data_IF_076811440968
#
_entry.id   IF_076811440968
#
_cell.length_a   1.000
_cell.length_b   1.000
_cell.length_c   1.000
_cell.angle_alpha   90.00
_cell.angle_beta   90.00
_cell.angle_gamma   90.00
#
_symmetry.space_group_name_H-M   'P 1'
#
loop_
_entity.id
_entity.type
_entity.pdbx_description
1 polymer ?
#
# COMPACT_ATOMS: atom_id res chain seq x y z
N UNK A 1 -27.35 3.37 -15.85
CA UNK A 1 -27.07 2.67 -17.01
C UNK A 1 -25.34 2.88 -16.70
N UNK A 2 -24.85 2.45 -15.61
CA UNK A 2 -23.41 2.61 -15.55
C UNK A 2 -22.98 1.62 -14.06
N UNK A 3 -24.20 1.12 -13.56
CA UNK A 3 -23.91 -0.03 -12.40
C UNK A 3 -23.27 -1.13 -11.92
N UNK A 4 -23.39 -1.89 -13.39
CA UNK A 4 -23.00 -3.08 -13.71
C UNK A 4 -21.54 -3.35 -14.41
N UNK A 5 -20.47 -2.26 -14.58
CA UNK A 5 -19.65 -2.93 -15.40
C UNK A 5 -18.35 -2.85 -13.99
N UNK A 6 -18.86 -3.08 -12.90
CA UNK A 6 -17.60 -3.43 -11.96
C UNK A 6 -17.39 -4.65 -11.61
N UNK A 7 -16.75 -5.55 -12.63
CA UNK A 7 -16.19 -7.06 -12.37
C UNK A 7 -15.31 -6.83 -11.44
N UNK A 8 -15.29 -7.75 -10.27
CA UNK A 8 -14.30 -7.57 -9.38
C UNK A 8 -13.17 -8.24 -10.36
N UNK A 9 -11.67 -8.09 -10.27
CA UNK A 9 -10.51 -8.25 -10.81
C UNK A 9 -10.12 -9.64 -10.13
N UNK A 10 -10.32 -9.52 -8.54
CA UNK A 10 -9.90 -10.65 -7.97
C UNK A 10 -10.64 -11.47 -7.60
N UNK A 11 -10.29 -12.84 -7.97
CA UNK A 11 -11.00 -14.05 -7.88
C UNK A 11 -11.26 -14.41 -6.16
N UNK A 12 -12.28 -14.03 -5.92
CA UNK A 12 -12.84 -15.15 -4.30
C UNK A 12 -12.13 -16.20 -3.92
N UNK A 13 -12.18 -17.29 -4.38
CA UNK A 13 -10.89 -18.31 -4.49
C UNK A 13 -9.26 -17.36 -3.67
N UNK A 14 -8.74 -16.75 -4.44
CA UNK A 14 -7.37 -16.41 -4.02
C UNK A 14 -7.63 -15.30 -2.77
N UNK A 15 -8.75 -14.65 -2.40
CA UNK A 15 -8.83 -14.02 -1.47
C UNK A 15 -8.99 -14.86 -0.03
N UNK A 16 -9.54 -16.47 -0.30
CA UNK A 16 -10.18 -17.25 0.35
C UNK A 16 -8.44 -17.45 1.03
N UNK A 17 -7.72 -18.26 -0.24
CA UNK A 17 -6.51 -19.40 0.28
C UNK A 17 -5.67 -18.18 0.47
N UNK A 18 -5.69 -17.06 0.44
CA UNK A 18 -4.56 -16.04 0.94
C UNK A 18 -4.75 -15.52 2.11
N UNK A 19 -6.20 -15.45 2.64
CA UNK A 19 -6.39 -15.21 4.26
C UNK A 19 -6.18 -16.50 4.41
N UNK A 20 -6.37 -17.33 4.28
CA UNK A 20 -5.78 -18.93 4.89
C UNK A 20 -4.40 -19.08 5.24
N UNK A 21 -4.04 -18.42 4.12
CA UNK A 21 -2.29 -18.36 4.38
C UNK A 21 -1.48 -17.84 5.43
N UNK A 22 -2.41 -16.81 5.41
CA UNK A 22 -2.12 -15.56 6.75
C UNK A 22 -2.61 -15.74 8.03
N UNK A 23 -3.41 -16.16 8.23
CA UNK A 23 -3.94 -16.86 9.62
C UNK A 23 -3.20 -18.08 9.64
N UNK A 24 -2.90 -18.94 9.01
CA UNK A 24 -1.87 -19.86 9.27
C UNK A 24 -0.51 -19.30 9.81
N UNK A 25 0.33 -18.71 9.26
CA UNK A 25 1.24 -17.69 9.47
C UNK A 25 1.40 -17.32 11.08
N UNK A 26 -0.13 -16.54 11.07
CA UNK A 26 -0.34 -15.83 12.17
C UNK A 26 0.13 -16.83 13.71
N UNK A 27 -0.77 -18.05 13.34
CA UNK A 27 -0.94 -19.21 14.10
C UNK A 27 0.57 -20.09 14.69
N UNK A 28 1.47 -19.05 13.57
CA UNK A 28 2.94 -20.50 14.10
C UNK A 28 3.84 -19.03 15.03
N UNK A 29 4.92 -19.75 15.44
CA UNK A 29 6.01 -18.88 16.63
C UNK A 29 7.05 -18.26 16.01
N UNK A 30 6.56 -18.31 14.34
CA UNK A 30 7.96 -17.52 13.68
C UNK A 30 7.82 -16.06 14.05
N UNK A 31 9.06 -15.46 13.86
CA UNK A 31 9.18 -13.87 13.83
C UNK A 31 7.97 -12.86 13.42
N UNK A 32 7.09 -11.80 13.36
CA UNK A 32 6.41 -11.43 12.90
C UNK A 32 6.41 -9.95 12.92
N UNK A 33 6.56 -9.02 12.01
CA UNK A 33 7.11 -7.78 12.13
C UNK A 33 5.59 -6.87 11.99
N UNK A 34 5.56 -5.55 12.73
CA UNK A 34 4.53 -5.12 12.48
C UNK A 34 4.34 -4.55 11.07
N UNK A 35 2.65 -4.30 10.56
CA UNK A 35 2.74 -3.92 9.36
C UNK A 35 2.78 -3.00 8.69
N UNK A 36 2.94 -1.21 9.86
CA UNK A 36 3.13 -0.39 9.55
C UNK A 36 3.35 0.30 11.71
N UNK A 37 3.64 1.48 11.35
CA UNK A 37 3.47 2.17 12.49
C UNK A 37 2.49 2.29 13.12
N UNK A 38 1.12 2.41 12.53
CA UNK A 38 0.28 2.75 13.16
C UNK A 38 -1.15 0.95 13.33
N UNK A 39 -0.45 0.27 13.06
CA UNK A 39 -1.21 -1.15 12.67
C UNK A 39 -0.54 -1.78 14.11
N UNK A 40 -1.25 -2.42 14.44
CA UNK A 40 -0.72 -3.75 15.53
C UNK A 40 -1.12 -4.84 14.85
N UNK A 41 -2.14 -5.47 14.52
CA UNK A 41 -1.99 -6.58 14.01
C UNK A 41 -2.24 -6.75 12.39
N UNK A 42 -1.63 -7.79 11.80
CA UNK A 42 -1.42 -8.01 10.45
C UNK A 42 -0.08 -8.78 10.42
N UNK A 43 0.23 -9.02 8.79
CA UNK A 43 1.81 -10.15 8.54
C UNK A 43 2.03 -9.28 7.43
N UNK A 44 3.49 -8.77 7.17
CA UNK A 44 4.21 -8.52 6.30
C UNK A 44 4.93 -9.42 5.30
N UNK A 45 4.37 -9.30 3.40
CA UNK A 45 4.67 -10.00 3.10
C UNK A 45 5.63 -10.74 2.45
N UNK A 46 6.80 -10.05 2.89
CA UNK A 46 8.57 -10.56 2.71
C UNK A 46 8.64 -11.57 3.72
N UNK A 47 7.96 -11.59 5.18
CA UNK A 47 8.27 -12.61 5.63
C UNK A 47 7.62 -13.74 5.17
N UNK A 48 6.78 -14.09 4.32
CA UNK A 48 6.31 -15.07 3.79
C UNK A 48 7.11 -15.11 2.83
N UNK A 49 8.14 -14.83 2.11
CA UNK A 49 8.67 -14.90 1.09
C UNK A 49 7.91 -14.55 -0.01
N UNK A 50 6.98 -13.39 0.23
CA UNK A 50 5.94 -13.30 -1.00
C UNK A 50 6.55 -12.21 -2.47
N UNK A 51 7.30 -11.73 -1.75
CA UNK A 51 8.02 -10.51 -2.62
C UNK A 51 8.67 -10.68 -4.29
N UNK A 52 9.58 -11.42 -4.12
CA UNK A 52 10.12 -11.98 -5.39
C UNK A 52 9.26 -12.54 -6.71
N UNK A 53 8.02 -13.41 -5.76
CA UNK A 53 7.50 -14.33 -7.12
C UNK A 53 5.89 -14.23 -7.19
N UNK A 54 5.43 -12.90 -6.46
CA UNK A 54 4.37 -12.81 -6.16
C UNK A 54 3.99 -10.88 -6.48
N UNK A 55 4.43 -10.54 -5.02
CA UNK A 55 3.93 -8.99 -5.27
C UNK A 55 4.99 -8.02 -6.19
N UNK A 56 5.90 -8.94 -6.53
CA UNK A 56 7.41 -7.73 -7.33
C UNK A 56 6.59 -8.08 -8.72
N UNK A 57 6.03 -9.13 -9.29
CA UNK A 57 5.64 -9.39 -10.37
C UNK A 57 3.95 -8.76 -10.49
N UNK A 58 3.20 -8.78 -9.58
CA UNK A 58 1.91 -8.09 -9.48
C UNK A 58 1.77 -6.63 -9.63
N UNK A 59 3.10 -6.07 -9.32
CA UNK A 59 3.30 -4.85 -9.26
C UNK A 59 3.51 -4.02 -10.97
N UNK A 60 4.97 -5.24 -11.10
CA UNK A 60 5.30 -4.72 -12.75
C UNK A 60 4.37 -5.16 -13.67
N UNK A 61 3.83 -6.18 -13.79
CA UNK A 61 2.78 -6.54 -14.85
C UNK A 61 1.44 -6.12 -14.74
N UNK A 62 1.12 -5.76 -13.86
CA UNK A 62 -0.06 -5.34 -13.55
C UNK A 62 -0.91 -3.76 -13.33
N UNK A 63 -0.14 -3.81 -12.23
CA UNK A 63 -0.46 -2.52 -11.57
C UNK A 63 0.57 -1.10 -12.14
N UNK A 64 1.15 -0.98 -12.58
CA UNK A 64 2.49 -0.51 -13.37
C UNK A 64 2.00 0.09 -14.36
N UNK A 65 1.36 -0.71 -15.53
CA UNK A 65 0.84 -0.06 -16.62
C UNK A 65 -0.79 0.95 -15.98
N UNK A 66 -1.33 0.91 -15.14
CA UNK A 66 -2.60 1.24 -14.40
C UNK A 66 -2.18 2.62 -14.24
N UNK A 67 -1.11 2.28 -13.34
CA UNK A 67 -0.77 3.93 -12.62
C UNK A 67 -0.15 4.56 -13.70
N UNK A 68 0.85 3.91 -14.21
CA UNK A 68 1.07 5.26 -15.50
C UNK A 68 0.53 5.52 -16.24
N UNK A 69 -0.96 5.35 -16.54
CA UNK A 69 -2.01 6.13 -17.23
C UNK A 69 -2.43 7.18 -16.38
N UNK A 70 -2.97 6.89 -14.91
CA UNK A 70 -3.69 7.03 -13.98
C UNK A 70 -2.75 8.11 -13.31
N UNK A 71 -1.65 8.31 -12.92
CA UNK A 71 -0.61 8.58 -11.76
C UNK A 71 0.69 9.39 -12.26
N UNK A 72 0.56 9.42 -13.75
CA UNK A 72 1.93 10.09 -14.63
C UNK A 72 2.57 11.32 -13.83
N UNK A 73 2.30 12.12 -13.36
CA UNK A 73 2.92 13.21 -12.33
C UNK A 73 3.07 12.72 -10.96
N UNK A 74 2.94 12.11 -10.61
CA UNK A 74 2.88 11.53 -9.08
C UNK A 74 3.85 10.57 -8.91
N UNK A 75 4.66 9.63 -9.74
CA UNK A 75 6.07 8.90 -9.70
C UNK A 75 5.05 7.06 -10.59
N UNK A 76 4.49 7.15 -11.10
CA UNK A 76 3.13 6.06 -11.44
C UNK A 76 3.73 5.72 -12.60
N UNK A 77 4.80 5.95 -13.32
CA UNK A 77 5.65 5.59 -14.29
C UNK A 77 7.29 4.86 -13.65
N UNK A 78 7.18 5.44 -12.65
CA UNK A 78 8.91 4.56 -11.86
C UNK A 78 8.49 4.26 -11.08
N UNK A 79 7.32 3.39 -10.63
CA UNK A 79 7.89 2.61 -9.49
C UNK A 79 8.47 1.33 -9.90
N UNK A 80 9.78 1.38 -8.61
CA UNK A 80 10.36 0.51 -8.85
C UNK A 80 10.77 -0.59 -7.40
N UNK A 81 10.14 0.14 -6.24
CA UNK A 81 10.01 -0.65 -5.08
C UNK A 81 8.61 -0.46 -4.10
N UNK A 82 8.23 -1.82 -3.73
CA UNK A 82 7.04 -1.87 -2.47
C UNK A 82 7.37 -2.38 -1.17
N UNK A 83 6.63 -1.86 -0.52
CA UNK A 83 6.33 -2.56 0.65
C UNK A 83 4.52 -2.96 1.04
N UNK A 84 4.34 -4.66 0.92
CA UNK A 84 3.05 -5.29 0.97
C UNK A 84 3.28 -5.89 2.41
N UNK A 85 1.88 -5.72 2.93
CA UNK A 85 1.57 -6.07 3.70
C UNK A 85 0.22 -6.55 4.43
N UNK A 86 -0.80 -7.14 4.93
CA UNK A 86 -1.92 -7.53 5.59
C UNK A 86 -2.40 -6.74 6.64
N UNK A 87 -3.41 -5.71 6.34
CA UNK A 87 -3.68 -5.44 7.58
C UNK A 87 -5.07 -6.24 8.27
N UNK A 88 -5.66 -6.46 9.77
CA UNK A 88 -6.48 -7.27 10.37
C UNK A 88 -7.22 -5.85 10.91
N UNK A 89 -8.28 -6.10 10.94
CA UNK A 89 -9.34 -5.55 11.95
C UNK A 89 -10.27 -6.33 12.83
N UNK A 90 -10.41 -6.84 14.02
CA UNK A 90 -11.26 -7.21 14.18
C UNK A 90 -11.41 -6.30 15.77
N UNK A 91 -12.81 -7.30 16.42
CA UNK A 91 -13.00 -6.63 17.79
C UNK A 91 -12.10 -7.34 18.65
N UNK A 92 -11.77 -6.52 19.90
CA UNK A 92 -10.56 -6.63 20.77
C UNK A 92 -8.83 -6.55 19.72
N UNK A 93 -8.69 -6.43 18.93
CA UNK A 93 -7.62 -6.10 18.51
C UNK A 93 -7.91 -4.53 17.40
N UNK A 94 -7.13 -3.96 16.58
CA UNK A 94 -7.09 -2.76 16.14
C UNK A 94 -8.63 -2.80 15.30
N UNK A 95 -9.17 -1.92 15.56
CA UNK A 95 -10.67 -1.02 15.19
C UNK A 95 -11.07 -0.96 13.99
N UNK A 96 -10.04 0.71 13.91
CA UNK A 96 -9.72 1.78 12.95
C UNK A 96 -8.53 2.17 12.88
N UNK A 97 -8.49 2.80 11.77
CA UNK A 97 -7.14 3.76 11.78
C UNK A 97 -7.20 5.55 11.48
N UNK A 98 -6.71 5.87 11.95
CA UNK A 98 -6.35 7.33 12.24
C UNK A 98 -6.41 8.07 11.14
N UNK A 99 -6.32 8.87 10.46
CA UNK A 99 -6.60 10.09 9.67
C UNK A 99 -4.91 10.37 9.45
N UNK A 100 -4.31 9.40 8.03
CA UNK A 100 -2.97 9.67 7.54
C UNK A 100 -3.04 9.82 6.04
N UNK A 101 -1.47 10.06 5.57
CA UNK A 101 -1.05 9.56 4.28
C UNK A 101 0.00 8.88 4.06
N UNK A 102 0.03 7.62 3.48
CA UNK A 102 0.67 6.77 3.06
C UNK A 102 2.54 7.14 2.78
N UNK A 103 2.93 6.38 3.43
CA UNK A 103 4.58 6.50 2.79
C UNK A 103 4.92 5.66 1.66
N UNK A 104 4.23 5.82 0.46
CA UNK A 104 3.98 5.51 -1.19
C UNK A 104 4.03 6.69 -2.19
N UNK A 105 4.51 6.65 -3.03
CA UNK A 105 3.59 7.35 -4.40
C UNK A 105 2.17 7.18 -4.60
N UNK A 106 2.52 6.05 -4.73
CA UNK A 106 0.84 5.32 -5.07
C UNK A 106 0.67 4.25 -4.22
N UNK A 107 -0.95 3.92 -3.72
CA UNK A 107 -1.11 2.74 -2.42
C UNK A 107 -2.23 1.88 -3.11
N UNK A 108 -1.97 0.44 -3.48
CA UNK A 108 -3.37 -0.66 -3.84
C UNK A 108 -3.81 -0.92 -2.64
N UNK A 109 -4.92 -0.97 -2.23
CA UNK A 109 -5.64 -1.28 -1.25
C UNK A 109 -6.78 -2.49 -1.09
N UNK A 110 -6.45 -3.72 -1.12
CA UNK A 110 -7.53 -5.08 -1.96
C UNK A 110 -8.53 -5.12 -0.85
N UNK A 111 -9.97 -5.02 -0.46
CA UNK A 111 -10.16 -5.74 0.48
C UNK A 111 -10.16 -7.41 0.04
N UNK A 112 -9.61 -8.26 0.90
CA UNK A 112 -9.84 -9.73 0.62
C UNK A 112 -10.65 -10.23 1.42
N UNK A 113 -11.68 -9.86 2.20
CA UNK A 113 -12.77 -10.24 2.42
C UNK A 113 -12.91 -10.71 4.19
N UNK A 114 -13.48 -11.68 4.62
CA UNK A 114 -14.23 -12.12 5.82
C UNK A 114 -15.54 -11.45 6.24
N UNK A 115 -16.59 -11.33 6.76
CA UNK A 115 -17.45 -10.86 7.43
C UNK A 115 -17.47 -9.84 8.31
N UNK A 116 -17.51 -8.53 7.78
CA UNK A 116 -17.42 -7.23 8.94
C UNK A 116 -18.70 -6.96 8.32
N UNK A 117 -19.01 -5.67 9.50
CA UNK A 117 -20.28 -4.62 9.19
C UNK A 117 -19.20 -3.13 9.59
N UNK A 118 -20.19 -2.43 9.27
CA UNK A 118 -19.00 -0.98 9.32
C UNK A 118 -17.84 -1.40 8.46
N UNK A 119 -16.50 0.07 9.02
CA UNK A 119 -15.37 -0.26 8.60
C UNK A 119 -15.30 0.71 7.07
N UNK A 120 -15.99 1.43 6.73
CA UNK A 120 -15.85 2.46 5.57
C UNK A 120 -14.19 3.11 5.64
N UNK A 121 -13.74 3.13 4.21
CA UNK A 121 -12.60 4.30 4.13
C UNK A 121 -13.21 5.32 4.19
N UNK A 122 -12.47 6.36 4.65
CA UNK A 122 -12.88 7.95 4.41
C UNK A 122 -11.55 9.10 3.83
N UNK A 123 -11.96 9.44 2.94
CA UNK A 123 -10.74 10.61 1.80
C UNK A 123 -11.18 11.33 2.05
N UNK A 124 -10.01 12.75 2.74
CA UNK A 124 -10.27 13.69 2.71
C UNK A 124 -9.22 14.27 1.15
N UNK A 125 -8.33 15.60 1.47
CA UNK A 125 -7.86 16.09 0.29
C UNK A 125 -6.49 15.55 0.59
N UNK A 126 -5.52 16.05 -0.57
CA UNK A 126 -4.14 16.18 -0.06
C UNK A 126 -3.50 16.79 0.76
N UNK A 127 -2.02 15.49 1.36
CA UNK A 127 -1.52 16.23 2.12
C UNK A 127 -0.92 17.57 2.99
N UNK A 128 -1.02 18.07 1.86
CA UNK A 128 -1.03 19.77 2.14
C UNK A 128 -2.22 20.73 1.94
N UNK A 129 -3.14 20.22 1.25
CA UNK A 129 -4.89 20.74 1.72
C UNK A 129 -4.75 20.78 3.67
N UNK A 130 -4.88 22.32 3.71
CA UNK A 130 -5.67 22.10 5.44
C UNK A 130 -6.60 21.43 5.58
N UNK A 131 -6.76 21.06 6.74
CA UNK A 131 -7.53 20.39 7.86
C UNK A 131 -9.32 20.77 7.54
N UNK A 132 -9.03 22.37 7.92
CA UNK A 132 -10.19 23.13 7.71
C UNK A 132 -11.06 23.65 6.77
N UNK A 133 -10.15 22.89 5.34
CA UNK A 133 -10.48 23.02 3.94
C UNK A 133 -10.88 21.53 3.42
N UNK A 134 -10.73 20.60 4.29
CA UNK A 134 -10.76 18.76 3.91
C UNK A 134 -12.40 18.60 4.36
N UNK A 135 -12.67 17.94 3.00
CA UNK A 135 -14.22 17.71 2.88
C UNK A 135 -13.85 16.05 2.93
N UNK A 136 -14.48 15.55 3.44
CA UNK A 136 -13.77 13.78 3.59
C UNK A 136 -15.11 13.01 2.29
N UNK A 137 -15.09 12.37 2.21
CA UNK A 137 -15.94 11.46 1.41
C UNK A 137 -15.68 10.33 1.53
N UNK A 138 -16.69 9.00 2.19
CA UNK A 138 -16.76 7.78 2.91
C UNK A 138 -16.90 6.80 1.55
N UNK A 139 -15.81 5.79 1.49
CA UNK A 139 -16.39 4.74 0.41
C UNK A 139 -16.24 3.22 1.05
N UNK A 140 -17.31 2.69 1.32
CA UNK A 140 -17.67 1.53 1.92
C UNK A 140 -16.85 0.25 0.84
N UNK A 141 -15.83 0.04 1.57
CA UNK A 141 -14.87 -0.88 0.66
C UNK A 141 -15.23 -2.37 0.64
N UNK A 142 -15.23 -3.16 -0.58
CA UNK A 142 -16.28 -4.19 -1.13
C UNK A 142 -15.47 -5.43 -0.90
N UNK A 143 -15.34 -6.49 -0.44
CA UNK A 143 -14.41 -7.77 -0.61
C UNK A 143 -14.25 -8.18 -1.88
N UNK A 144 -12.90 -8.55 -2.61
CA UNK A 144 -12.03 -8.83 -3.81
C UNK A 144 -12.58 -7.39 -4.63
N UNK A 145 -12.45 -6.43 -4.03
CA UNK A 145 -12.18 -5.11 -4.96
C UNK A 145 -10.87 -4.41 -4.65
N UNK A 146 -10.44 -3.58 -5.38
CA UNK A 146 -8.97 -3.23 -5.12
C UNK A 146 -9.66 -1.58 -5.04
N UNK A 147 -8.91 -0.72 -4.09
CA UNK A 147 -8.98 0.87 -4.44
C UNK A 147 -7.42 0.99 -4.58
N UNK A 148 -7.33 1.84 -5.86
CA UNK A 148 -6.06 2.25 -6.39
C UNK A 148 -5.95 4.00 -6.11
N UNK A 149 -5.34 4.43 -4.86
CA UNK A 149 -4.95 5.42 -5.05
C UNK A 149 -3.83 6.42 -4.32
N UNK A 150 -3.34 7.81 -4.35
CA UNK A 150 -2.24 8.13 -4.30
C UNK A 150 -1.54 8.48 -2.87
N UNK A 151 -0.30 8.03 -2.64
CA UNK A 151 -0.15 7.71 -1.11
C UNK A 151 -0.45 9.04 -0.52
N UNK A 152 0.12 10.11 -1.20
CA UNK A 152 -0.61 11.65 -0.39
C UNK A 152 -1.79 11.85 -0.01
N UNK A 153 -3.04 11.07 -0.58
CA UNK A 153 -4.37 11.18 -0.39
C UNK A 153 -4.55 10.45 1.11
N UNK A 154 -4.87 11.67 1.97
CA UNK A 154 -5.19 11.65 3.36
C UNK A 154 -6.38 10.73 3.25
N UNK A 155 -6.60 10.13 4.17
CA UNK A 155 -7.56 9.18 4.26
C UNK A 155 -7.51 8.15 5.85
N UNK A 156 -8.17 7.51 6.36
CA UNK A 156 -8.16 6.43 7.53
C UNK A 156 -9.17 5.48 7.28
N UNK A 157 -9.83 4.38 8.22
CA UNK A 157 -10.47 3.81 8.03
C UNK A 157 -11.33 4.10 9.18
N UNK A 158 -12.90 3.67 9.39
CA UNK A 158 -13.43 4.08 10.28
C UNK A 158 -13.95 2.33 11.13
N UNK A 159 -14.01 2.51 12.50
CA UNK A 159 -14.02 1.14 13.17
C UNK A 159 -15.35 0.32 12.14
N UNK A 160 -15.08 -1.05 12.78
CA UNK A 160 -15.73 -2.53 12.66
C UNK A 160 -17.14 -2.20 13.46
N UNK A 161 -17.75 -2.59 13.84
CA UNK A 161 -18.53 -2.78 14.68
C UNK A 161 -18.63 -4.65 14.89
N UNK A 162 -18.98 -5.18 14.02
CA UNK A 162 -18.33 -6.48 13.99
C UNK A 162 -18.00 -7.39 13.12
N UNK A 163 -17.50 -8.89 13.85
CA UNK A 163 -16.39 -9.54 12.86
C UNK A 163 -15.26 -9.15 12.43
N UNK A 164 -14.66 -9.72 11.03
CA UNK A 164 -12.95 -9.40 11.01
C UNK A 164 -12.59 -8.79 9.80
N UNK A 165 -12.05 -8.21 9.64
CA UNK A 165 -12.34 -7.48 8.15
C UNK A 165 -9.95 -7.55 7.88
N UNK A 166 -10.16 -7.93 6.68
CA UNK A 166 -8.46 -8.40 6.22
C UNK A 166 -8.45 -7.24 4.72
N UNK A 167 -7.08 -6.57 4.67
CA UNK A 167 -6.96 -5.90 3.49
C UNK A 167 -5.26 -5.92 3.15
N UNK A 168 -5.43 -6.46 1.72
CA UNK A 168 -3.93 -6.17 1.34
C UNK A 168 -3.89 -4.91 0.91
N UNK A 169 -2.28 -4.60 1.42
CA UNK A 169 -1.85 -3.05 0.98
C UNK A 169 -0.78 -3.54 0.77
N UNK A 170 -0.70 -2.51 -0.54
CA UNK A 170 0.73 -2.44 -1.30
C UNK A 170 1.37 -0.84 -1.31
N UNK A 171 1.99 -0.54 -0.83
CA UNK A 171 2.87 0.68 -0.99
C UNK A 171 3.66 0.91 -2.17
N UNK A 172 3.89 1.11 -3.29
CA UNK A 172 4.49 1.81 -4.06
C UNK A 172 5.44 2.87 -4.33
N UNK A 173 6.60 2.63 -4.55
CA UNK A 173 7.37 3.95 -4.03
C UNK A 173 8.34 4.17 -5.64
N UNK A 174 8.56 5.43 -6.22
CA UNK A 174 9.34 5.44 -7.18
C UNK A 174 10.99 6.21 -6.48
N UNK A 175 12.55 5.95 -6.49
CA UNK A 175 13.01 6.10 -6.39
C UNK A 175 13.68 7.67 -7.46
N UNK A 176 13.20 7.51 -8.59
CA UNK A 176 13.13 8.78 -9.05
C UNK A 176 12.26 10.40 -8.81
N UNK A 177 11.16 9.99 -7.56
CA UNK A 177 10.77 10.98 -6.86
C UNK A 177 11.56 11.20 -5.44
N UNK A 178 11.76 9.89 -4.65
CA UNK A 178 12.46 10.31 -3.54
C UNK A 178 13.47 10.65 -3.80
N UNK A 179 14.49 9.94 -4.04
CA UNK A 179 15.87 10.94 -4.22
C UNK A 179 16.15 12.29 -4.57
N UNK A 180 14.88 12.75 -4.98
CA UNK A 180 15.37 14.20 -5.06
C UNK A 180 14.19 15.23 -3.71
N UNK A 181 13.00 14.28 -3.05
CA UNK A 181 12.69 15.05 -2.25
C UNK A 181 12.03 13.83 -1.47
N UNK A 182 12.52 13.94 -0.10
CA UNK A 182 11.72 13.28 1.13
C UNK A 182 9.93 13.77 1.07
N UNK A 183 9.35 12.49 1.28
CA UNK A 183 7.83 12.74 1.13
C UNK A 183 7.45 13.13 2.78
N UNK A 184 7.66 12.89 3.73
CA UNK A 184 7.94 13.60 4.80
C UNK A 184 7.78 14.83 5.40
N UNK A 185 8.92 15.80 5.07
CA UNK A 185 9.58 16.65 5.09
C UNK A 185 10.38 17.62 4.37
N UNK A 186 9.76 17.53 3.08
CA UNK A 186 9.78 17.76 1.38
C UNK A 186 11.35 18.51 1.16
N UNK A 187 12.70 17.81 2.27
CA UNK A 187 13.63 18.25 1.97
C UNK A 187 14.20 17.54 1.21
N UNK A 188 15.89 17.52 0.50
CA UNK A 188 16.89 16.67 0.20
C UNK A 188 16.79 15.58 0.98
N UNK A 189 16.47 14.05 0.75
CA UNK A 189 16.68 12.95 1.41
C UNK A 189 18.39 12.75 1.80
N UNK A 190 19.02 12.13 2.76
CA UNK A 190 20.21 12.33 3.47
C UNK A 190 20.18 10.40 3.54
N UNK A 191 20.65 9.97 2.83
CA UNK A 191 20.66 8.10 2.62
C UNK A 191 21.47 7.15 3.23
N UNK A 192 20.82 6.51 4.28
CA UNK A 192 21.65 5.49 5.07
C UNK A 192 21.54 4.00 4.05
N UNK A 193 22.34 3.40 4.08
CA UNK A 193 22.37 1.54 3.62
C UNK A 193 21.40 1.00 4.74
N UNK A 194 20.23 0.07 3.85
CA UNK A 194 19.19 -0.46 4.38
C UNK A 194 19.26 -2.11 3.38
N UNK A 195 18.76 -2.77 3.98
CA UNK A 195 17.84 -3.97 3.40
C UNK A 195 16.89 -3.97 2.77
N UNK A 196 16.49 -4.60 1.85
CA UNK A 196 15.70 -5.24 0.81
C UNK A 196 15.27 -3.38 -0.26
N UNK A 197 14.10 -2.78 -0.02
CA UNK A 197 13.78 -1.98 -1.06
C UNK A 197 13.81 -0.93 0.08
N UNK A 198 13.82 -1.03 1.60
CA UNK A 198 14.07 0.05 2.56
C UNK A 198 12.70 1.01 2.38
N UNK A 199 12.77 2.13 2.54
CA UNK A 199 11.99 3.58 2.18
C UNK A 199 11.76 3.83 0.62
N UNK A 200 12.45 2.90 -0.63
CA UNK A 200 12.16 3.25 -1.89
C UNK A 200 13.44 4.13 -2.78
N UNK A 201 14.24 4.49 -1.61
CA UNK A 201 15.47 5.44 -1.66
C UNK A 201 16.47 4.66 -2.49
N UNK A 202 17.19 5.49 -3.67
CA UNK A 202 18.33 4.12 -3.55
C UNK A 202 19.49 5.53 -4.07
N UNK A 203 20.80 5.08 -4.04
CA UNK A 203 21.89 5.79 -4.17
C UNK A 203 22.21 6.03 -5.70
N UNK A 204 22.19 7.49 -6.28
CA UNK A 204 22.76 7.37 -7.69
C UNK A 204 24.37 6.90 -7.20
N UNK A 205 24.15 5.48 -8.56
CA UNK A 205 25.69 5.35 -9.15
C UNK A 205 26.40 6.40 -9.96
N UNK A 206 27.20 6.84 -9.41
CA UNK A 206 28.04 8.12 -10.13
C UNK A 206 28.58 6.90 -11.74
N UNK A 207 27.60 7.17 -12.62
CA UNK A 207 28.59 6.56 -14.35
C UNK A 207 29.27 7.41 -14.55
N UNK A 208 30.84 6.62 -14.27
CA UNK A 208 31.51 7.68 -14.81
C UNK A 208 31.44 6.70 -16.34
N UNK A 209 31.32 7.93 -17.07
CA UNK A 209 31.54 7.13 -18.57
C UNK A 209 32.96 7.10 -19.25
N UNK A 210 32.79 5.73 -19.26
CA UNK A 210 34.31 5.08 -19.26
C UNK A 210 34.37 5.47 -20.96
N UNK A 211 33.96 6.15 -21.78
CA UNK A 211 34.18 6.29 -22.98
C UNK A 211 34.42 7.88 -23.45
N UNK A 212 35.51 8.44 -22.47
CA UNK A 212 36.17 9.58 -22.53
C UNK A 212 37.60 9.51 -22.82
N UNK A 213 38.31 8.44 -23.71
CA UNK A 213 39.84 8.42 -24.16
C UNK A 213 39.35 7.42 -25.56
N UNK A 214 39.38 7.97 -26.89
CA UNK A 214 40.82 8.78 -27.46
C UNK A 214 39.93 9.15 -29.08
#
# INVERSE_FOLDING_TARGET
MWQDLWKSYIKKMFCQDFIQEICHFESTDLPKGRPNTMNNYGVLLNELGFNAQFVTPLVQDYVTPVTRLLYPECGGTSLDSHKAFVVKYKVGEDLSLAYHYDNAEVTLNVSLGKEFTEGSLYFGNMRWVPLHETACSEYMHKPTFALLHRGQHMHGALPISSGERYNLIIWMRSSQVRNKRCPMCDQRPELVETVGFGDGFTQEKETVNVCATL
#
